data_IF_241099293150
#
_entry.id   IF_241099293150
#
_cell.length_a   1.000
_cell.length_b   1.000
_cell.length_c   1.000
_cell.angle_alpha   90.00
_cell.angle_beta   90.00
_cell.angle_gamma   90.00
#
_symmetry.space_group_name_H-M   'P 1'
#
loop_
_entity.id
_entity.type
_entity.pdbx_description
1 polymer ?
#
# COMPACT_ATOMS: atom_id res chain seq x y z
N UNK A 1 0.21 -29.33 -33.43
CA UNK A 1 -0.55 -28.61 -32.37
C UNK A 1 -0.39 -28.02 -31.69
N UNK A 2 -0.99 -26.40 -31.98
CA UNK A 2 -1.02 -25.19 -31.39
C UNK A 2 -1.61 -25.05 -29.69
N UNK A 3 -0.76 -24.71 -28.96
CA UNK A 3 -1.10 -24.68 -27.56
C UNK A 3 -1.76 -23.29 -27.16
N UNK A 4 -2.94 -23.41 -26.73
CA UNK A 4 -3.49 -22.06 -26.66
C UNK A 4 -2.98 -21.43 -25.00
N UNK A 5 -2.56 -20.53 -24.93
CA UNK A 5 -2.59 -19.92 -23.59
C UNK A 5 -3.63 -19.10 -23.27
N UNK A 6 -4.22 -19.22 -22.19
CA UNK A 6 -5.56 -18.47 -21.83
C UNK A 6 -4.70 -17.59 -20.53
N UNK A 7 -5.35 -16.60 -21.38
CA UNK A 7 -5.13 -15.00 -20.63
C UNK A 7 -6.25 -15.28 -19.59
N UNK A 8 -6.00 -15.54 -18.49
CA UNK A 8 -6.87 -15.51 -17.45
C UNK A 8 -7.43 -13.94 -17.53
N UNK A 9 -7.65 -13.05 -17.52
CA UNK A 9 -8.13 -11.93 -16.99
C UNK A 9 -8.82 -12.12 -15.29
N UNK A 10 -7.90 -12.18 -14.30
CA UNK A 10 -8.29 -12.11 -12.95
C UNK A 10 -9.02 -10.75 -13.34
N UNK A 11 -10.37 -10.21 -12.63
CA UNK A 11 -10.74 -9.59 -12.53
C UNK A 11 -10.66 -8.74 -11.05
N UNK A 12 -10.11 -7.41 -10.79
CA UNK A 12 -10.35 -6.23 -9.53
C UNK A 12 -11.33 -7.12 -8.84
N UNK A 13 -10.86 -7.36 -7.90
CA UNK A 13 -12.11 -7.94 -6.26
C UNK A 13 -12.51 -6.80 -6.07
N UNK A 14 -13.72 -6.66 -5.51
CA UNK A 14 -14.33 -6.08 -4.44
C UNK A 14 -14.18 -6.17 -3.12
N UNK A 15 -13.87 -4.52 -2.30
CA UNK A 15 -13.75 -4.91 -1.17
C UNK A 15 -15.07 -5.18 -0.37
N UNK A 16 -16.26 -5.24 -1.01
CA UNK A 16 -17.53 -5.24 -0.29
C UNK A 16 -17.86 -6.58 -0.19
N UNK A 17 -17.80 -7.17 1.18
CA UNK A 17 -18.25 -8.54 1.67
C UNK A 17 -19.55 -8.70 0.98
N UNK A 18 -20.23 -9.73 0.22
CA UNK A 18 -21.30 -10.69 -0.15
C UNK A 18 -22.78 -10.80 0.79
N UNK A 19 -23.50 -10.04 0.87
CA UNK A 19 -24.80 -9.70 1.73
C UNK A 19 -24.96 -11.53 2.09
N UNK A 20 -24.75 -11.46 3.68
CA UNK A 20 -25.05 -12.58 4.44
C UNK A 20 -24.75 -12.09 6.09
N UNK A 21 -25.59 -11.51 6.43
CA UNK A 21 -25.82 -11.41 7.78
C UNK A 21 -24.81 -10.78 8.33
N UNK A 22 -24.75 -9.57 8.51
CA UNK A 22 -23.45 -8.69 8.89
C UNK A 22 -23.10 -8.81 10.30
N UNK A 23 -22.22 -9.30 10.88
CA UNK A 23 -21.02 -9.57 12.08
C UNK A 23 -20.50 -8.05 11.06
N UNK A 24 -20.01 -6.82 12.04
CA UNK A 24 -19.37 -5.91 11.73
C UNK A 24 -17.79 -6.61 12.15
N UNK A 25 -16.99 -6.26 10.48
CA UNK A 25 -15.73 -6.64 10.20
C UNK A 25 -14.88 -6.01 11.64
N UNK A 26 -13.97 -6.58 12.17
CA UNK A 26 -13.35 -6.45 12.84
C UNK A 26 -11.80 -6.20 12.84
N UNK A 27 -11.27 -5.49 13.45
CA UNK A 27 -9.70 -5.47 13.37
C UNK A 27 -8.70 -6.26 13.40
N UNK A 28 -8.84 -7.78 14.53
CA UNK A 28 -8.63 -8.60 14.72
C UNK A 28 -8.34 -9.60 13.71
N UNK A 29 -9.97 -9.57 13.19
CA UNK A 29 -10.19 -10.64 12.14
C UNK A 29 -9.78 -10.46 10.91
N UNK A 30 -9.63 -9.07 10.75
CA UNK A 30 -9.14 -8.73 9.22
C UNK A 30 -7.99 -9.14 9.46
N UNK A 31 -6.84 -8.26 10.47
CA UNK A 31 -5.62 -9.52 10.61
C UNK A 31 -5.12 -10.79 10.71
N UNK A 32 -5.90 -11.81 11.40
CA UNK A 32 -5.71 -12.92 10.94
C UNK A 32 -6.27 -13.64 9.24
N UNK A 33 -7.22 -12.62 9.18
CA UNK A 33 -7.65 -13.35 7.76
C UNK A 33 -6.13 -12.93 6.53
N UNK A 34 -5.68 -11.70 7.04
CA UNK A 34 -4.48 -11.55 6.10
C UNK A 34 -3.53 -11.80 6.36
N UNK A 35 -3.27 -12.43 7.73
CA UNK A 35 -1.59 -13.09 8.04
C UNK A 35 -2.22 -14.88 7.44
N UNK A 36 -3.19 -15.16 7.81
CA UNK A 36 -2.98 -16.46 6.61
C UNK A 36 -3.03 -16.63 5.46
N UNK A 37 -3.93 -15.47 4.63
CA UNK A 37 -3.27 -15.56 3.15
C UNK A 37 -1.70 -15.11 3.16
N UNK A 38 -0.98 -14.25 3.53
CA UNK A 38 0.29 -13.88 3.81
C UNK A 38 1.38 -15.14 3.96
N UNK A 39 0.75 -15.76 5.40
CA UNK A 39 1.96 -17.33 5.54
C UNK A 39 1.49 -17.92 5.12
N UNK A 40 0.38 -18.47 4.01
CA UNK A 40 0.42 -19.41 2.75
C UNK A 40 1.03 -18.72 1.85
N UNK A 41 1.34 -18.19 1.38
CA UNK A 41 1.44 -17.39 0.18
C UNK A 41 3.31 -17.90 0.58
N UNK A 42 3.71 -16.98 1.61
CA UNK A 42 5.22 -17.17 1.82
C UNK A 42 5.75 -18.50 2.21
N UNK A 43 4.86 -19.80 2.61
CA UNK A 43 5.44 -21.15 2.50
C UNK A 43 5.16 -21.95 1.26
N UNK A 44 4.26 -21.45 0.24
CA UNK A 44 4.33 -21.89 -0.96
C UNK A 44 5.53 -21.99 -1.71
N UNK A 45 5.77 -22.90 -2.55
CA UNK A 45 6.94 -22.99 -3.51
C UNK A 45 6.55 -21.80 -5.01
N UNK A 46 7.99 -20.50 -4.83
CA UNK A 46 7.10 -19.70 -5.71
C UNK A 46 7.08 -19.58 -7.08
N UNK A 47 7.34 -21.16 -7.55
CA UNK A 47 6.93 -20.99 -8.79
C UNK A 47 7.87 -20.23 -10.28
N UNK A 48 8.23 -18.91 -9.94
CA UNK A 48 8.94 -18.02 -10.59
C UNK A 48 9.64 -17.19 -9.92
N UNK A 49 11.14 -16.48 -10.44
CA UNK A 49 11.88 -15.81 -10.13
C UNK A 49 11.42 -14.48 -9.01
N UNK A 50 10.32 -14.06 -9.60
CA UNK A 50 9.35 -12.92 -9.55
C UNK A 50 8.52 -12.61 -8.13
N UNK A 51 8.01 -14.42 -8.08
CA UNK A 51 7.11 -14.84 -6.66
C UNK A 51 8.49 -14.82 -5.66
N UNK A 52 9.39 -15.90 -6.05
CA UNK A 52 10.91 -16.01 -4.81
C UNK A 52 11.32 -13.99 -4.48
N UNK A 53 11.25 -13.56 -4.89
CA UNK A 53 11.89 -12.03 -4.89
C UNK A 53 10.70 -11.59 -3.92
N UNK A 54 9.29 -11.44 -4.24
CA UNK A 54 8.56 -10.97 -3.63
C UNK A 54 8.51 -11.38 -2.02
N UNK A 55 8.28 -12.71 -1.91
CA UNK A 55 8.83 -13.65 -0.50
C UNK A 55 9.69 -12.53 0.26
N UNK A 56 10.99 -12.62 -0.44
CA UNK A 56 12.01 -12.28 0.05
C UNK A 56 11.93 -10.67 0.72
N UNK A 57 11.17 -10.23 -0.45
CA UNK A 57 10.61 -8.55 0.16
C UNK A 57 10.00 -8.93 1.38
N UNK A 58 8.95 -9.53 0.88
CA UNK A 58 7.93 -9.63 2.50
C UNK A 58 8.60 -10.32 4.09
N UNK A 59 9.07 -11.33 3.67
CA UNK A 59 10.03 -11.19 4.86
C UNK A 59 10.80 -10.16 5.40
N UNK A 60 11.39 -9.12 4.65
CA UNK A 60 12.27 -8.29 4.55
C UNK A 60 11.58 -6.98 5.45
N UNK A 61 9.99 -6.50 4.78
CA UNK A 61 9.49 -5.81 5.24
C UNK A 61 9.14 -6.21 6.31
N UNK A 62 8.22 -7.29 7.25
CA UNK A 62 7.95 -8.26 8.03
C UNK A 62 9.06 -8.54 9.25
N UNK A 63 10.14 -8.26 9.11
CA UNK A 63 11.63 -7.80 9.74
C UNK A 63 11.36 -6.25 10.08
N UNK A 64 11.12 -5.49 9.57
CA UNK A 64 11.30 -4.08 9.96
C UNK A 64 9.92 -3.51 10.50
N UNK A 65 8.96 -4.04 10.33
CA UNK A 65 7.63 -3.83 11.13
C UNK A 65 7.66 -4.45 12.08
N UNK A 66 8.32 -5.34 12.43
CA UNK A 66 8.42 -6.03 14.01
C UNK A 66 9.21 -5.01 14.51
N UNK A 67 10.74 -4.32 13.92
CA UNK A 67 11.28 -3.58 14.71
C UNK A 67 10.89 -2.57 14.93
N UNK A 68 10.01 -1.72 14.05
CA UNK A 68 9.32 -0.55 14.53
C UNK A 68 7.89 -1.32 15.63
N UNK A 69 7.36 -1.85 15.49
CA UNK A 69 6.67 -2.85 16.80
C UNK A 69 7.20 -3.25 18.28
N UNK A 70 8.76 -3.61 17.93
CA UNK A 70 9.14 -3.11 19.49
C UNK A 70 9.78 -2.13 19.77
N UNK A 71 10.13 -1.40 18.90
CA UNK A 71 10.45 0.59 19.24
C UNK A 71 9.62 0.98 20.12
N UNK A 72 8.29 0.75 19.49
CA UNK A 72 6.79 1.89 19.60
C UNK A 72 5.75 0.89 20.38
N UNK A 73 4.97 1.49 21.26
CA UNK A 73 3.51 1.55 21.43
C UNK A 73 2.42 1.43 20.02
N UNK A 74 1.81 0.95 19.78
CA UNK A 74 0.48 1.10 18.79
C UNK A 74 0.11 3.20 19.13
N UNK A 75 -0.14 3.39 20.22
CA UNK A 75 -0.61 4.66 20.18
C UNK A 75 0.72 5.86 19.51
N UNK A 76 2.13 5.35 19.02
CA UNK A 76 2.75 5.87 18.79
C UNK A 76 3.43 5.37 17.72
N UNK A 77 2.36 4.58 17.06
CA UNK A 77 2.46 4.59 15.42
C UNK A 77 1.60 4.95 15.04
N UNK A 78 1.54 5.40 13.59
CA UNK A 78 0.37 5.55 12.71
C UNK A 78 1.39 5.25 10.95
N UNK A 79 0.23 4.95 10.26
CA UNK A 79 0.40 4.39 8.87
C UNK A 79 0.20 5.82 8.18
N UNK A 80 0.92 6.30 7.35
CA UNK A 80 0.38 7.57 6.37
C UNK A 80 0.06 6.41 4.56
N UNK A 81 -1.41 6.14 4.70
CA UNK A 81 -2.14 5.82 3.55
C UNK A 81 -3.21 6.56 2.36
N UNK A 82 -2.57 6.84 1.55
CA UNK A 82 -3.26 7.36 0.26
C UNK A 82 -3.79 6.56 -0.74
N UNK A 83 -4.21 5.39 -0.58
CA UNK A 83 -5.23 4.45 -1.12
C UNK A 83 -4.17 3.77 -2.87
N UNK A 84 -2.62 4.55 -2.52
CA UNK A 84 -1.81 3.91 -3.52
C UNK A 84 -1.31 2.27 -3.35
N UNK A 85 -0.67 1.67 -4.44
CA UNK A 85 -0.13 0.46 -4.31
C UNK A 85 0.38 0.01 -3.37
N UNK A 86 1.62 1.41 -3.30
CA UNK A 86 2.58 0.99 -2.76
C UNK A 86 1.87 1.00 -1.18
N UNK A 87 1.39 1.78 -0.34
CA UNK A 87 0.92 2.23 0.94
C UNK A 87 -0.17 0.97 1.22
N UNK A 88 -0.84 0.08 -0.11
CA UNK A 88 -1.88 -0.90 0.17
C UNK A 88 -0.94 -2.38 0.52
N UNK A 89 0.02 -2.83 -0.22
CA UNK A 89 1.47 -3.51 0.45
C UNK A 89 1.94 -3.34 1.89
N UNK A 90 1.92 -2.20 2.01
CA UNK A 90 2.74 -1.84 3.46
C UNK A 90 1.59 -2.19 4.50
N UNK A 91 0.42 -1.71 4.08
CA UNK A 91 -1.19 -1.82 4.98
C UNK A 91 -1.05 -3.62 5.74
N UNK A 92 -1.07 -4.45 4.36
CA UNK A 92 -1.23 -5.89 4.11
C UNK A 92 -0.16 -6.21 4.76
N UNK A 93 1.01 -5.79 5.21
CA UNK A 93 2.13 -6.63 5.86
C UNK A 93 2.23 -6.01 7.08
N UNK A 94 1.70 -5.12 7.53
CA UNK A 94 1.54 -3.90 8.71
C UNK A 94 0.38 -5.42 9.39
N UNK A 95 -0.75 -5.21 8.61
CA UNK A 95 -2.31 -6.27 9.25
C UNK A 95 -1.61 -7.19 9.95
N UNK A 96 -0.60 -7.96 9.20
CA UNK A 96 -0.36 -9.62 8.96
C UNK A 96 0.41 -9.41 10.58
N UNK A 97 1.32 -8.38 10.60
CA UNK A 97 2.30 -8.82 11.51
C UNK A 97 2.07 -8.34 13.06
N UNK A 98 0.51 -7.21 13.08
CA UNK A 98 0.04 -7.01 14.15
C UNK A 98 -0.99 -8.82 14.54
N UNK A 99 -1.14 -9.35 13.44
CA UNK A 99 -1.58 -10.56 14.01
C UNK A 99 -0.89 -11.20 15.06
N UNK A 100 0.89 -11.88 13.91
CA UNK A 100 2.21 -12.08 14.61
C UNK A 100 2.00 -11.58 15.94
N UNK A 101 1.89 -10.42 16.23
CA UNK A 101 2.44 -10.23 17.30
C UNK A 101 1.94 -10.39 18.46
N UNK A 102 0.21 -10.31 18.41
CA UNK A 102 -0.78 -10.80 19.41
C UNK A 102 -0.99 -12.32 19.67
N UNK A 103 -0.45 -13.19 18.87
CA UNK A 103 -0.28 -14.63 19.22
C UNK A 103 1.30 -14.81 19.90
N UNK A 104 1.92 -14.19 19.95
CA UNK A 104 3.46 -14.55 20.44
C UNK A 104 3.97 -13.40 21.74
N UNK A 105 2.50 -12.65 21.97
CA UNK A 105 2.77 -11.47 23.16
C UNK A 105 1.44 -11.56 23.88
N UNK A 106 1.06 -11.23 25.00
CA UNK A 106 0.08 -10.42 25.63
C UNK A 106 -0.34 -8.95 24.71
N UNK A 107 -0.10 -9.14 24.03
CA UNK A 107 -0.24 -8.00 22.73
C UNK A 107 -1.70 -7.73 22.12
N UNK A 108 -2.67 -6.70 22.33
CA UNK A 108 -4.16 -6.84 22.02
C UNK A 108 -4.19 -5.61 20.93
N UNK A 109 -4.71 -6.35 19.64
CA UNK A 109 -5.00 -5.37 18.60
C UNK A 109 -6.20 -4.42 18.72
N UNK A 110 -5.77 -3.37 18.69
CA UNK A 110 -6.92 -2.17 18.95
C UNK A 110 -8.73 -2.60 17.97
N UNK A 111 -9.69 -1.85 18.04
CA UNK A 111 -10.84 -1.98 17.04
C UNK A 111 -9.99 -1.39 15.88
N UNK A 112 -9.23 -0.14 15.81
CA UNK A 112 -9.42 0.46 14.78
C UNK A 112 -7.49 0.64 14.56
N UNK A 113 -7.16 0.89 13.39
CA UNK A 113 -5.34 1.36 13.20
C UNK A 113 -5.69 2.68 13.01
N UNK A 114 -4.64 3.44 13.48
CA UNK A 114 -3.97 5.15 13.37
C UNK A 114 -3.36 5.39 12.06
N UNK A 115 -4.28 5.98 11.38
CA UNK A 115 -3.88 6.18 9.89
C UNK A 115 -3.87 7.77 8.97
N UNK A 116 -2.90 8.59 8.39
CA UNK A 116 -3.19 10.03 8.27
C UNK A 116 -3.23 9.71 6.72
N UNK A 117 -4.01 10.04 6.45
CA UNK A 117 -3.99 10.53 4.59
C UNK A 117 -3.87 12.28 3.97
N UNK A 118 -2.79 12.27 3.70
CA UNK A 118 -2.91 13.99 3.18
C UNK A 118 -3.32 13.77 1.60
N UNK A 119 -4.66 14.22 1.03
CA UNK A 119 -5.54 14.56 0.12
C UNK A 119 -5.00 15.45 -0.59
N UNK A 120 -4.45 15.11 -2.26
CA UNK A 120 -4.35 15.83 -3.21
C UNK A 120 -5.20 16.98 -3.01
N UNK A 121 -4.67 18.74 -3.81
CA UNK A 121 -5.02 19.57 -3.63
C UNK A 121 -6.42 19.17 -5.17
N UNK A 122 -6.57 18.31 -5.97
CA UNK A 122 -6.60 17.73 -7.40
C UNK A 122 -7.13 16.69 -7.22
N UNK A 123 -8.41 15.72 -6.02
CA UNK A 123 -8.17 13.94 -6.11
C UNK A 123 -8.50 13.73 -7.03
N UNK A 124 -8.24 12.70 -7.96
CA UNK A 124 -9.37 11.37 -8.45
C UNK A 124 -10.21 10.94 -7.51
N UNK A 125 -11.42 11.16 -7.82
CA UNK A 125 -12.68 10.64 -7.39
C UNK A 125 -12.54 8.89 -6.84
N UNK A 126 -11.78 8.24 -8.07
CA UNK A 126 -11.70 6.77 -7.45
C UNK A 126 -10.77 6.32 -6.48
N UNK A 127 -9.91 7.67 -6.82
CA UNK A 127 -8.67 7.37 -5.20
C UNK A 127 -9.70 7.52 -3.66
N UNK A 128 -10.34 8.63 -3.62
CA UNK A 128 -11.08 8.95 -2.50
C UNK A 128 -12.00 8.01 -2.17
N UNK A 129 -12.66 7.16 -3.10
CA UNK A 129 -13.76 6.13 -3.07
C UNK A 129 -13.11 4.83 -2.67
N UNK A 130 -11.49 4.58 -3.42
CA UNK A 130 -11.14 3.58 -2.82
C UNK A 130 -10.55 3.76 -1.25
N UNK A 131 -10.00 4.91 -0.98
CA UNK A 131 -9.07 5.00 0.53
C UNK A 131 -10.58 5.18 1.32
N UNK A 132 -11.88 5.86 0.86
CA UNK A 132 -12.98 5.25 1.96
C UNK A 132 -13.52 3.97 1.60
N UNK A 133 -13.43 2.54 1.38
CA UNK A 133 -13.79 1.75 1.01
C UNK A 133 -12.66 0.87 1.98
N UNK A 134 -11.55 1.09 1.59
CA UNK A 134 -10.30 0.12 2.27
C UNK A 134 -10.47 0.85 3.41
N UNK A 135 -10.10 1.91 4.23
CA UNK A 135 -10.90 2.07 5.06
C UNK A 135 -12.00 1.55 6.70
N UNK A 136 -13.03 1.12 5.91
CA UNK A 136 -14.07 0.20 5.91
C UNK A 136 -13.52 -0.86 5.69
N UNK A 137 -13.03 -1.60 5.41
CA UNK A 137 -12.56 -2.95 5.07
C UNK A 137 -11.31 -3.54 5.65
N UNK A 138 -10.56 -2.38 6.08
CA UNK A 138 -9.52 -3.04 7.06
C UNK A 138 -9.40 -2.11 8.47
N UNK A 139 -10.32 -1.82 8.67
CA UNK A 139 -10.66 -0.81 10.18
C UNK A 139 -9.49 0.52 10.21
N UNK A 140 -9.43 1.29 8.97
CA UNK A 140 -8.87 2.81 9.49
C UNK A 140 -9.32 3.69 10.20
N UNK A 141 -9.03 3.87 11.10
CA UNK A 141 -9.01 5.42 12.07
C UNK A 141 -8.31 6.71 11.31
N UNK A 142 -8.76 7.19 9.98
CA UNK A 142 -8.20 8.02 9.00
C UNK A 142 -8.99 9.15 9.37
N UNK A 143 -7.14 10.16 9.95
CA UNK A 143 -7.15 11.53 9.67
C UNK A 143 -7.08 12.20 8.79
N UNK A 144 -7.50 13.19 7.92
CA UNK A 144 -7.63 13.19 6.76
C UNK A 144 -7.27 14.59 6.86
N UNK A 145 -6.32 15.50 5.90
CA UNK A 145 -5.61 16.89 5.53
C UNK A 145 -5.86 17.09 4.33
N UNK A 146 -5.83 18.01 3.77
CA UNK A 146 -6.11 19.15 2.55
C UNK A 146 -4.96 20.03 2.57
N UNK A 147 -3.96 19.87 3.22
CA UNK A 147 -2.71 20.81 3.09
C UNK A 147 -1.61 20.19 2.33
N UNK A 148 -0.26 21.65 2.46
CA UNK A 148 0.49 21.06 1.94
C UNK A 148 1.22 19.40 2.89
N UNK A 149 2.30 18.92 2.47
CA UNK A 149 2.97 17.25 3.04
C UNK A 149 3.05 18.07 4.16
N UNK A 150 4.03 19.13 4.41
CA UNK A 150 4.76 19.63 5.56
C UNK A 150 3.90 19.98 6.66
N UNK A 151 2.45 21.11 6.21
CA UNK A 151 1.68 21.54 7.15
C UNK A 151 0.64 20.51 7.44
N UNK A 152 0.28 19.13 6.53
CA UNK A 152 -0.65 18.16 6.88
C UNK A 152 0.37 17.25 8.35
N UNK A 153 1.61 16.90 8.60
CA UNK A 153 1.76 16.35 9.13
C UNK A 153 2.21 17.43 10.36
N UNK A 154 2.12 18.26 10.11
CA UNK A 154 2.54 19.43 11.47
C UNK A 154 1.01 19.35 12.42
N UNK A 155 0.01 20.09 11.81
CA UNK A 155 -1.17 19.26 12.62
C UNK A 155 -1.99 18.10 12.84
N UNK A 156 -1.42 17.08 12.22
CA UNK A 156 -1.49 15.75 12.38
C UNK A 156 -0.83 15.39 14.00
N UNK A 157 0.66 15.72 14.18
CA UNK A 157 1.16 15.82 14.90
C UNK A 157 1.12 16.43 16.34
N UNK A 158 0.22 17.60 16.12
CA UNK A 158 -0.10 18.80 17.08
C UNK A 158 -1.55 17.70 17.83
N UNK A 159 -2.73 17.47 16.51
CA UNK A 159 -3.47 16.62 16.68
C UNK A 159 -3.75 15.40 17.72
N UNK A 160 -2.72 14.14 16.98
CA UNK A 160 -1.82 13.18 17.74
C UNK A 160 -0.97 13.18 18.18
N UNK A 161 -0.59 13.87 19.37
CA UNK A 161 0.72 14.13 20.40
C UNK A 161 1.49 12.96 21.07
N UNK A 162 0.45 11.81 20.97
CA UNK A 162 1.62 10.19 20.94
C UNK A 162 2.22 9.77 20.01
N UNK A 163 2.02 9.74 18.74
CA UNK A 163 2.74 9.65 17.43
C UNK A 163 4.17 10.34 17.32
N UNK A 164 4.94 9.07 17.26
CA UNK A 164 6.45 9.25 17.05
C UNK A 164 6.71 8.84 16.13
N UNK A 165 6.10 7.73 15.07
CA UNK A 165 7.03 6.96 14.42
C UNK A 165 5.85 7.17 12.90
N UNK A 166 5.61 6.88 12.03
CA UNK A 166 5.13 7.44 10.87
C UNK A 166 5.49 6.20 9.57
N UNK A 167 4.68 4.87 9.53
CA UNK A 167 5.09 3.76 8.12
C UNK A 167 4.60 5.37 7.01
N UNK A 168 5.77 4.93 5.96
CA UNK A 168 5.73 5.67 4.45
C UNK A 168 6.03 4.53 3.62
N UNK A 169 5.31 4.46 2.13
CA UNK A 169 4.66 3.70 1.52
C UNK A 169 6.16 4.23 0.49
N UNK A 170 7.09 4.93 0.69
CA UNK A 170 8.24 5.28 -0.41
C UNK A 170 9.43 4.03 -0.75
N UNK A 171 9.55 4.04 -2.06
CA UNK A 171 10.66 3.11 -2.41
C UNK A 171 11.31 3.58 -3.20
N UNK A 172 12.76 3.60 -3.44
CA UNK A 172 14.00 4.01 -3.67
C UNK A 172 14.37 4.39 -5.05
N UNK A 173 13.09 3.94 -5.72
CA UNK A 173 12.91 4.22 -7.22
C UNK A 173 11.94 5.98 -7.25
N UNK A 174 11.14 6.01 -5.99
CA UNK A 174 10.36 7.14 -6.21
C UNK A 174 11.53 8.43 -5.55
N UNK A 175 10.90 9.61 -6.21
CA UNK A 175 11.88 11.32 -6.09
C UNK A 175 11.85 11.32 -4.46
N UNK A 176 13.63 11.49 -4.31
CA UNK A 176 14.00 11.74 -3.19
C UNK A 176 14.14 10.04 -2.70
N UNK A 177 13.65 9.03 -2.94
CA UNK A 177 13.88 7.71 -2.17
C UNK A 177 15.08 7.42 -2.05
N UNK A 178 16.26 7.44 -3.04
CA UNK A 178 17.57 6.30 -3.47
C UNK A 178 18.22 6.67 -2.24
N UNK A 179 18.88 7.53 -1.42
CA UNK A 179 19.00 7.46 -0.55
C UNK A 179 18.63 6.94 1.38
N UNK A 180 17.36 6.61 1.13
CA UNK A 180 16.75 6.30 2.28
C UNK A 180 16.30 5.45 3.20
N UNK A 181 16.62 5.28 4.66
CA UNK A 181 16.86 3.63 5.13
C UNK A 181 15.54 3.20 5.68
N UNK A 182 15.01 2.13 6.03
CA UNK A 182 14.23 1.60 6.74
C UNK A 182 13.75 2.54 7.90
N UNK A 183 14.78 3.33 8.51
CA UNK A 183 14.43 4.26 9.84
C UNK A 183 15.02 5.35 9.02
N UNK A 184 14.74 6.57 8.82
CA UNK A 184 15.04 7.61 8.96
C UNK A 184 14.11 8.92 9.64
N UNK A 185 14.38 9.38 10.48
CA UNK A 185 14.22 10.94 10.98
C UNK A 185 13.69 11.39 9.75
N UNK A 186 12.56 12.58 9.79
CA UNK A 186 12.54 13.49 9.17
C UNK A 186 13.90 14.70 9.32
N UNK A 187 13.45 14.93 7.96
CA UNK A 187 14.69 16.41 7.48
C UNK A 187 14.62 17.37 8.54
N UNK A 188 15.55 18.32 8.61
CA UNK A 188 15.79 19.54 9.42
C UNK A 188 14.77 20.47 8.66
N UNK A 189 13.96 21.05 9.29
CA UNK A 189 12.81 22.19 8.78
C UNK A 189 11.16 21.16 9.10
N UNK A 190 11.35 19.71 8.71
CA UNK A 190 10.13 19.29 8.82
C UNK A 190 9.64 18.75 10.22
N UNK A 191 8.09 18.49 11.11
CA UNK A 191 7.57 18.16 11.82
C UNK A 191 8.47 17.02 12.12
N UNK A 192 8.69 16.95 13.67
CA UNK A 192 10.04 15.43 14.09
C UNK A 192 9.32 14.14 14.10
N UNK A 193 9.14 13.13 13.29
CA UNK A 193 9.33 11.96 13.58
C UNK A 193 9.93 10.76 12.63
N UNK A 194 9.61 9.71 13.15
CA UNK A 194 10.80 8.43 12.81
C UNK A 194 9.75 8.02 11.69
N UNK A 195 10.27 8.37 10.67
CA UNK A 195 9.93 7.50 9.04
C UNK A 195 10.01 6.22 8.73
N UNK A 196 9.24 5.28 8.95
CA UNK A 196 9.64 3.95 9.20
C UNK A 196 9.27 3.80 7.39
N UNK A 197 10.09 2.93 6.37
CA UNK A 197 9.89 2.23 5.05
C UNK A 197 10.04 0.78 4.73
N UNK A 198 9.15 -0.15 5.42
CA UNK A 198 9.12 -1.43 5.31
C UNK A 198 9.50 -1.94 3.82
N UNK A 199 8.87 -0.78 2.67
CA UNK A 199 8.78 -1.87 0.94
C UNK A 199 9.97 -0.86 0.65
N UNK A 200 10.65 -0.23 1.38
CA UNK A 200 11.47 0.72 0.76
C UNK A 200 12.91 0.38 -0.68
N UNK A 201 12.61 -1.07 -0.48
CA UNK A 201 13.45 -2.17 -1.59
C UNK A 201 12.83 -2.89 -2.82
N UNK A 202 11.75 -2.36 -2.53
CA UNK A 202 10.73 -2.97 -3.23
C UNK A 202 10.67 -2.63 -5.00
N UNK A 203 10.59 -3.79 -5.69
CA UNK A 203 10.55 -2.90 -7.16
C UNK A 203 9.24 -3.02 -8.07
N UNK A 204 8.74 -2.60 -8.68
CA UNK A 204 7.42 -1.85 -9.67
C UNK A 204 6.62 -3.46 -9.90
N UNK A 205 7.53 -4.49 -10.83
CA UNK A 205 6.57 -5.52 -10.98
C UNK A 205 6.43 -6.43 -9.69
N UNK A 206 7.01 -6.14 -8.68
CA UNK A 206 7.11 -6.89 -7.12
C UNK A 206 5.46 -6.76 -6.49
N UNK A 207 5.71 -5.18 -6.78
CA UNK A 207 4.47 -4.62 -6.11
C UNK A 207 2.56 -5.27 -6.80
N UNK A 208 3.11 -5.39 -8.01
CA UNK A 208 1.86 -5.56 -8.28
C UNK A 208 2.01 -7.45 -8.45
N UNK A 209 2.85 -8.07 -8.32
CA UNK A 209 2.84 -9.28 -8.60
C UNK A 209 2.39 -10.15 -6.83
N UNK A 210 2.38 -8.88 -5.70
CA UNK A 210 2.37 -8.97 -4.49
C UNK A 210 0.55 -9.11 -4.82
N UNK A 211 0.41 -8.15 -5.14
CA UNK A 211 -1.25 -7.70 -5.08
C UNK A 211 -2.21 -8.35 -5.73
N UNK A 212 -1.93 -8.81 -6.69
CA UNK A 212 -2.35 -9.94 -7.54
C UNK A 212 -2.31 -11.06 -7.00
N UNK A 213 -1.19 -12.06 -6.57
CA UNK A 213 -0.92 -13.29 -6.03
C UNK A 213 -1.88 -13.03 -4.54
N UNK A 214 -2.00 -12.34 -3.64
CA UNK A 214 -2.84 -12.35 -2.86
C UNK A 214 -4.71 -11.75 -3.05
N UNK A 215 -4.95 -11.45 -3.89
CA UNK A 215 -6.01 -10.61 -4.71
C UNK A 215 -6.52 -10.15 -3.88
N UNK A 216 -5.74 -8.70 -3.13
CA UNK A 216 -5.92 -7.94 -2.86
C UNK A 216 -6.65 -6.51 -3.70
N UNK A 217 -7.67 -6.25 -3.10
CA UNK A 217 -8.37 -5.57 -4.09
C UNK A 217 -7.71 -3.73 -3.61
N UNK A 218 -7.50 -3.06 -5.34
CA UNK A 218 -6.81 -1.90 -5.66
C UNK A 218 -7.61 -0.93 -6.36
N UNK A 219 -7.28 0.09 -6.38
CA UNK A 219 -7.70 1.22 -7.03
C UNK A 219 -8.12 1.05 -8.30
N UNK A 220 -9.27 1.24 -8.94
CA UNK A 220 -9.49 1.29 -10.46
C UNK A 220 -8.77 2.06 -11.61
N UNK A 221 -8.35 2.77 -11.03
CA UNK A 221 -7.62 3.54 -11.74
C UNK A 221 -6.20 3.05 -12.44
N UNK A 222 -5.67 2.10 -11.63
CA UNK A 222 -5.03 0.95 -12.20
C UNK A 222 -4.96 -0.06 -13.37
N UNK A 223 -6.54 -0.08 -13.49
CA UNK A 223 -6.90 -1.25 -14.56
C UNK A 223 -6.96 -0.43 -15.90
N UNK A 224 -7.24 1.30 -15.82
CA UNK A 224 -7.15 1.91 -17.08
C UNK A 224 -5.88 2.53 -17.05
N UNK A 225 -4.68 1.97 -16.49
CA UNK A 225 -3.37 2.21 -17.36
C UNK A 225 -2.53 3.59 -16.63
N UNK A 226 -3.20 3.62 -15.26
CA UNK A 226 -2.62 4.50 -14.76
C UNK A 226 -1.49 3.78 -13.58
N UNK A 227 -0.53 4.34 -13.47
CA UNK A 227 0.82 3.96 -12.94
C UNK A 227 1.12 4.17 -11.98
N UNK A 228 1.33 5.97 -11.53
CA UNK A 228 1.47 6.38 -10.44
C UNK A 228 0.71 7.65 -10.39
N UNK A 229 -0.44 7.46 -8.85
CA UNK A 229 -1.32 8.59 -8.98
C UNK A 229 -1.16 9.68 -7.98
N UNK A 230 -1.84 10.66 -8.27
CA UNK A 230 -1.71 11.96 -7.70
C UNK A 230 -3.10 12.82 -7.62
N UNK A 231 -2.72 13.83 -8.73
CA UNK A 231 -3.77 14.96 -8.33
C UNK A 231 -4.52 14.64 -10.50
N UNK A 232 -5.18 14.89 -10.55
CA UNK A 232 -5.95 15.10 -11.85
C UNK A 232 -5.78 15.81 -12.83
N UNK A 233 -4.66 16.60 -12.24
CA UNK A 233 -4.26 17.82 -12.87
C UNK A 233 -3.10 17.49 -13.16
N UNK A 234 -2.34 16.42 -12.82
CA UNK A 234 -1.09 16.16 -12.61
C UNK A 234 -0.53 14.42 -12.76
N UNK A 235 -1.75 13.72 -13.92
CA UNK A 235 -1.60 12.51 -13.76
C UNK A 235 -2.39 11.85 -14.93
N UNK A 236 -1.60 11.16 -15.90
CA UNK A 236 -2.46 10.35 -17.08
C UNK A 236 -2.09 9.41 -17.38
N UNK A 237 -3.04 8.27 -17.90
CA UNK A 237 -2.44 6.93 -18.22
C UNK A 237 -1.19 6.49 -18.96
N UNK A 238 -0.24 5.74 -18.46
CA UNK A 238 1.44 5.44 -18.58
C UNK A 238 1.05 4.71 -20.47
N UNK A 239 1.99 6.24 -20.82
CA UNK A 239 2.24 5.86 -22.48
C UNK A 239 2.31 4.55 -23.08
N UNK A 240 3.54 4.03 -22.17
CA UNK A 240 3.55 2.62 -22.17
C UNK A 240 2.75 1.12 -22.03
N UNK A 241 1.76 1.72 -21.71
CA UNK A 241 0.50 0.82 -21.90
C UNK A 241 -0.79 1.15 -22.61
N UNK A 242 -0.39 1.91 -23.82
CA UNK A 242 -1.22 2.08 -24.77
C UNK A 242 -1.16 1.55 -25.78
N UNK A 243 -2.62 0.99 -26.04
CA UNK A 243 -3.20 -0.19 -26.86
C UNK A 243 -3.00 0.04 -28.53
N UNK A 244 -2.95 -0.75 -29.61
CA UNK A 244 -2.81 0.37 -31.12
C UNK A 244 -4.11 0.00 -31.78
N UNK A 245 -5.06 -0.50 -30.93
CA UNK A 245 -5.94 -1.00 -31.79
C UNK A 245 -7.51 0.31 -31.83
N UNK A 246 -6.79 0.86 -32.28
CA UNK A 246 -7.58 2.55 -32.88
C UNK A 246 -8.18 3.80 -31.89
N UNK A 247 -8.49 2.74 -30.45
CA UNK A 247 -9.05 3.08 -29.54
C UNK A 247 -8.52 3.24 -28.51
N UNK A 248 -8.20 4.79 -28.36
CA UNK A 248 -7.38 5.60 -27.11
C UNK A 248 -7.87 4.37 -25.79
N UNK A 249 -7.13 3.49 -25.79
CA UNK A 249 -7.54 2.28 -24.64
C UNK A 249 -6.00 2.05 -24.07
N UNK A 250 -5.86 1.67 -22.77
CA UNK A 250 -4.73 1.45 -22.34
C UNK A 250 -5.12 0.09 -21.90
N UNK A 251 -3.62 -0.95 -21.44
CA UNK A 251 -3.61 -1.80 -20.77
C UNK A 251 -3.57 -1.34 -19.07
N UNK A 252 -3.69 -2.37 -18.01
CA UNK A 252 -4.04 -2.44 -17.14
C UNK A 252 -2.58 -2.04 -16.09
N UNK A 253 -2.59 -1.42 -15.15
CA UNK A 253 -1.11 -1.18 -14.64
C UNK A 253 0.33 -2.15 -14.47
N UNK A 254 -0.68 -3.35 -13.79
CA UNK A 254 0.23 -4.49 -13.78
C UNK A 254 1.33 -5.05 -15.06
N UNK A 255 0.76 -4.22 -15.93
CA UNK A 255 1.61 -5.03 -17.03
C UNK A 255 2.90 -3.90 -17.68
N UNK A 256 2.99 -3.13 -16.76
CA UNK A 256 4.20 -2.55 -17.05
C UNK A 256 5.14 -3.63 -15.87
N UNK A 257 6.47 -3.19 -16.17
CA UNK A 257 7.46 -4.51 -15.93
C UNK A 257 9.28 -3.11 -15.34
N UNK A 258 9.37 -1.95 -16.23
CA UNK A 258 10.06 -0.88 -15.66
C UNK A 258 9.81 -0.25 -15.16
N UNK A 259 10.74 0.03 -13.07
CA UNK A 259 10.37 0.87 -12.74
C UNK A 259 10.61 2.48 -13.33
N UNK A 260 11.32 2.65 -13.76
CA UNK A 260 11.99 4.32 -14.43
C UNK A 260 10.99 4.33 -15.12
N UNK A 261 10.19 3.51 -15.15
CA UNK A 261 9.14 4.10 -16.69
C UNK A 261 7.34 4.57 -16.01
N UNK A 262 7.07 3.79 -14.89
CA UNK A 262 6.06 4.65 -13.70
C UNK A 262 5.41 5.69 -13.75
N UNK A 263 6.57 6.70 -13.61
CA UNK A 263 6.20 7.99 -13.70
C UNK A 263 6.44 8.63 -14.88
N UNK A 264 6.32 7.89 -15.96
CA UNK A 264 5.83 8.87 -17.71
C UNK A 264 4.38 8.74 -17.73
N UNK A 265 3.50 8.71 -16.98
CA UNK A 265 1.95 9.57 -16.80
C UNK A 265 2.46 10.85 -15.93
N UNK A 266 3.58 11.38 -15.68
CA UNK A 266 3.77 12.51 -14.84
C UNK A 266 3.94 13.52 -15.77
N UNK A 267 3.79 14.57 -15.21
CA UNK A 267 4.63 16.10 -15.76
C UNK A 267 6.26 15.78 -15.56
N UNK A 268 6.85 16.13 -16.63
CA UNK A 268 9.07 16.37 -16.05
C UNK A 268 9.29 17.69 -15.19
#
# INVERSE_FOLDING_TARGET
MTAQQSAGGSQNGSLTHDGGGEKATTLPAVCREINTRLTTFLAADPGTERLRRVQEQSRLSLRVIREALQQYSLDELSLSYNGGKDCLVLLILYLSALHERATTSDFVIPQTLHTVYIISRHPFKEVDDFVDESAQAYCLDLARYAKSMKEAFSDYLADHTKVKAIFVGTRRTDPHGADLKHFDHTDRGWPAFMRVHPVIDWHYAEVWAFIRTLNIPYCSLYDLGYTSLGGTTDTYPNPRLKTDDGVASFKPAYELEEDEEERLGRPQ
#
